data_IF_388258647270
#
_entry.id   IF_388258647270
#
_cell.length_a   1.000
_cell.length_b   1.000
_cell.length_c   1.000
_cell.angle_alpha   90.00
_cell.angle_beta   90.00
_cell.angle_gamma   90.00
#
_symmetry.space_group_name_H-M   'P 1'
#
loop_
_entity.id
_entity.type
_entity.pdbx_description
1 polymer ?
#
# COMPACT_ATOMS: atom_id res chain seq x y z
N UNK A 1 -44.34 -15.98 1.53
CA UNK A 1 -42.68 -16.03 1.53
C UNK A 1 -41.68 -14.32 2.29
N UNK A 2 -41.09 -14.13 2.75
CA UNK A 2 -40.34 -12.61 2.84
C UNK A 2 -39.98 -11.80 1.09
N UNK A 3 -40.66 -10.96 1.01
CA UNK A 3 -40.42 -10.16 0.17
C UNK A 3 -39.29 -9.37 0.28
N UNK A 4 -38.04 -9.20 -0.49
CA UNK A 4 -36.60 -8.73 -0.35
C UNK A 4 -36.93 -7.58 -1.44
N UNK A 5 -36.49 -6.17 -1.40
CA UNK A 5 -36.64 -5.30 -2.72
C UNK A 5 -34.90 -5.11 -3.23
N UNK A 6 -34.12 -5.68 -2.25
CA UNK A 6 -32.65 -5.58 -2.57
C UNK A 6 -31.86 -7.31 -2.11
N UNK A 7 -31.10 -8.22 -3.35
CA UNK A 7 -30.48 -9.15 -2.72
C UNK A 7 -28.55 -8.48 -2.81
N UNK A 8 -27.94 -8.87 -1.73
CA UNK A 8 -26.58 -8.40 -2.01
C UNK A 8 -25.82 -9.48 -1.54
N UNK A 9 -25.05 -9.56 -2.40
CA UNK A 9 -23.76 -10.87 -2.66
C UNK A 9 -22.85 -10.75 -2.10
N UNK A 10 -22.32 -11.53 -1.13
CA UNK A 10 -21.56 -11.15 -0.17
C UNK A 10 -21.39 -10.08 0.83
N UNK A 11 -21.07 -10.52 2.20
CA UNK A 11 -21.16 -9.66 3.12
C UNK A 11 -19.53 -8.73 3.38
N UNK A 12 -18.93 -8.68 2.74
CA UNK A 12 -17.84 -7.56 2.90
C UNK A 12 -18.28 -6.01 3.02
N UNK A 13 -17.27 -4.90 2.89
CA UNK A 13 -17.53 -4.24 3.71
C UNK A 13 -18.28 -3.30 2.83
N UNK A 14 -18.07 -3.50 1.35
CA UNK A 14 -19.12 -2.44 -0.22
C UNK A 14 -20.59 -3.38 0.59
N UNK A 15 -20.52 -5.00 0.60
CA UNK A 15 -21.84 -5.19 0.69
C UNK A 15 -22.66 -4.84 2.48
N UNK A 16 -21.56 -4.66 3.03
CA UNK A 16 -22.57 -4.54 4.44
C UNK A 16 -22.46 -3.01 4.43
N UNK A 17 -21.98 -1.77 3.50
CA UNK A 17 -22.10 -0.98 3.76
C UNK A 17 -23.41 -0.26 2.75
N UNK A 18 -23.71 -0.57 1.83
CA UNK A 18 -24.90 -0.78 0.63
C UNK A 18 -26.06 -1.26 1.47
N UNK A 19 -26.41 -2.13 1.69
CA UNK A 19 -27.24 -2.55 3.07
C UNK A 19 -27.44 -2.01 4.40
N UNK A 20 -26.62 -1.39 4.64
CA UNK A 20 -27.02 -0.52 5.86
C UNK A 20 -27.32 0.49 5.23
N UNK A 21 -27.31 1.30 4.02
CA UNK A 21 -27.81 2.72 3.89
C UNK A 21 -29.19 2.56 2.97
N UNK A 22 -28.83 1.43 2.72
CA UNK A 22 -30.42 1.06 1.87
C UNK A 22 -31.44 0.78 2.96
N UNK A 23 -30.79 0.36 3.75
CA UNK A 23 -32.05 -0.57 5.25
C UNK A 23 -32.23 0.79 5.93
N UNK A 24 -31.27 1.94 5.87
CA UNK A 24 -31.74 3.00 6.36
C UNK A 24 -33.07 4.15 5.90
N UNK A 25 -32.96 3.83 4.09
CA UNK A 25 -34.20 4.30 2.90
C UNK A 25 -35.40 3.33 3.32
N UNK A 26 -35.19 2.51 4.45
CA UNK A 26 -36.52 1.91 4.45
C UNK A 26 -36.35 1.01 3.62
N UNK A 27 -35.84 0.27 2.83
CA UNK A 27 -35.97 -1.15 2.29
C UNK A 27 -35.53 -2.36 2.82
N UNK A 28 -36.10 -3.39 2.06
CA UNK A 28 -35.44 -4.48 2.67
C UNK A 28 -34.68 -5.34 1.97
N UNK A 29 -33.50 -5.17 2.71
CA UNK A 29 -32.23 -5.91 1.94
C UNK A 29 -31.96 -7.81 2.50
N UNK A 30 -31.72 -8.32 1.39
CA UNK A 30 -31.14 -10.01 1.82
C UNK A 30 -29.34 -9.74 1.59
N UNK A 31 -28.97 -10.06 2.58
CA UNK A 31 -27.37 -10.32 2.17
C UNK A 31 -26.94 -11.46 2.09
N UNK A 32 -26.29 -12.28 1.70
CA UNK A 32 -26.08 -13.76 1.66
C UNK A 32 -24.01 -13.40 1.36
N UNK A 33 -23.82 -14.43 2.03
CA UNK A 33 -22.23 -15.05 1.37
C UNK A 33 -22.04 -16.05 1.66
N UNK A 34 -21.11 -16.63 0.35
CA UNK A 34 -20.51 -18.47 0.05
C UNK A 34 -19.86 -18.77 1.80
N UNK A 35 -19.34 -17.77 2.78
CA UNK A 35 -18.94 -18.12 3.55
C UNK A 35 -19.63 -18.23 4.60
N UNK A 36 -19.10 -18.68 6.00
CA UNK A 36 -19.93 -19.08 7.22
C UNK A 36 -19.89 -17.75 8.17
N UNK A 37 -18.97 -16.37 7.87
CA UNK A 37 -19.11 -15.47 8.14
C UNK A 37 -19.08 -14.53 7.64
N UNK A 38 -19.30 -12.87 8.15
CA UNK A 38 -19.55 -11.28 7.73
C UNK A 38 -17.96 -10.85 7.49
N UNK A 39 -18.11 -10.07 7.32
CA UNK A 39 -16.66 -8.96 6.85
C UNK A 39 -15.97 -9.18 5.65
N UNK A 40 -16.17 -10.22 4.87
CA UNK A 40 -15.09 -10.53 4.15
C UNK A 40 -13.68 -10.42 4.47
N UNK A 41 -12.78 -10.59 3.69
CA UNK A 41 -11.37 -10.47 4.02
C UNK A 41 -11.19 -9.79 4.79
N UNK A 42 -11.90 -8.70 5.83
CA UNK A 42 -11.04 -7.87 6.58
C UNK A 42 -12.02 -8.72 7.83
N UNK A 43 -12.08 -9.86 7.96
CA UNK A 43 -13.17 -10.52 9.49
C UNK A 43 -12.00 -10.74 10.05
N UNK A 44 -12.58 -11.14 11.60
CA UNK A 44 -11.52 -11.08 12.37
C UNK A 44 -11.77 -12.14 13.46
N UNK A 45 -11.24 -12.91 13.76
CA UNK A 45 -11.29 -14.19 14.49
C UNK A 45 -10.41 -13.58 15.94
N UNK A 46 -11.49 -13.81 17.35
CA UNK A 46 -10.84 -14.37 18.14
C UNK A 46 -10.51 -15.48 18.57
N UNK A 47 -8.81 -15.51 19.28
CA UNK A 47 -7.98 -16.84 19.28
C UNK A 47 -7.12 -16.51 21.07
N UNK A 48 -7.67 -17.36 21.90
CA UNK A 48 -7.12 -16.73 22.91
C UNK A 48 -7.39 -15.35 23.69
N UNK A 49 -8.18 -14.32 23.66
CA UNK A 49 -8.48 -13.60 23.64
C UNK A 49 -7.96 -12.43 22.76
N UNK A 50 -7.38 -12.69 21.57
CA UNK A 50 -6.64 -12.15 20.77
C UNK A 50 -7.60 -11.76 19.55
N UNK A 51 -7.95 -10.71 19.33
CA UNK A 51 -8.31 -10.68 17.63
C UNK A 51 -7.40 -10.83 16.74
N UNK A 52 -7.82 -11.74 15.62
CA UNK A 52 -6.61 -12.13 14.41
C UNK A 52 -7.25 -12.25 13.30
N UNK A 53 -6.67 -11.64 12.66
CA UNK A 53 -7.31 -10.96 10.70
C UNK A 53 -7.22 -12.35 10.42
N UNK A 54 -7.97 -13.09 10.18
CA UNK A 54 -8.12 -14.40 9.50
C UNK A 54 -7.47 -14.44 7.74
N UNK A 55 -7.77 -13.22 6.89
CA UNK A 55 -6.95 -13.19 6.25
C UNK A 55 -5.64 -12.09 5.76
N UNK A 56 -4.97 -12.13 6.61
CA UNK A 56 -3.71 -11.53 6.29
C UNK A 56 -4.34 -9.88 6.97
N UNK A 57 -3.01 -9.22 7.55
CA UNK A 57 -3.49 -7.70 8.43
C UNK A 57 -3.86 -6.93 6.95
N UNK A 58 -5.23 -6.04 8.27
CA UNK A 58 -5.87 -5.31 6.98
C UNK A 58 -5.90 -3.95 8.57
N UNK A 59 -5.07 -2.74 8.60
CA UNK A 59 -5.17 -1.66 9.27
C UNK A 59 -5.75 -0.71 8.81
N UNK A 60 -7.03 -0.08 9.20
CA UNK A 60 -7.58 0.79 8.42
C UNK A 60 -6.92 2.55 8.24
N UNK A 61 -6.69 3.04 7.13
CA UNK A 61 -6.43 4.09 7.34
C UNK A 61 -7.12 4.72 5.69
N UNK A 62 -7.74 6.56 5.87
CA UNK A 62 -7.95 6.73 5.64
C UNK A 62 -7.58 8.32 5.33
N UNK A 63 -7.72 9.21 4.91
CA UNK A 63 -6.94 10.92 4.58
C UNK A 63 -9.00 11.29 3.96
N UNK A 64 -9.87 10.80 4.27
CA UNK A 64 -11.32 11.14 3.61
C UNK A 64 -11.75 11.17 5.11
N UNK A 65 -12.25 12.05 5.87
CA UNK A 65 -13.17 12.77 6.71
C UNK A 65 -14.33 11.95 7.42
N UNK A 66 -15.07 11.94 6.01
CA UNK A 66 -16.50 11.54 6.01
C UNK A 66 -16.19 10.00 6.14
N UNK A 67 -15.56 9.44 5.33
CA UNK A 67 -15.36 8.22 5.06
C UNK A 67 -14.72 7.62 7.14
N UNK A 68 -13.64 8.25 7.74
CA UNK A 68 -13.65 8.45 9.03
C UNK A 68 -14.59 8.57 10.17
N UNK A 69 -14.89 9.15 9.99
CA UNK A 69 -16.47 9.27 10.97
C UNK A 69 -17.64 8.38 10.76
N UNK A 70 -17.90 8.08 9.40
CA UNK A 70 -18.63 7.21 9.21
C UNK A 70 -18.39 5.77 9.86
N UNK A 71 -17.21 5.26 9.31
CA UNK A 71 -16.72 4.21 10.08
C UNK A 71 -16.64 3.97 11.78
N UNK A 72 -16.58 5.61 12.28
CA UNK A 72 -16.51 5.64 14.20
C UNK A 72 -17.58 5.80 14.41
N UNK A 73 -18.75 5.72 13.74
CA UNK A 73 -20.63 4.87 14.17
C UNK A 73 -20.55 3.70 14.71
N UNK A 74 -19.68 2.96 14.21
CA UNK A 74 -19.88 1.52 14.57
C UNK A 74 -18.71 0.77 14.89
N UNK A 75 -17.29 1.30 15.24
CA UNK A 75 -16.18 0.43 16.27
C UNK A 75 -15.62 1.68 16.49
N UNK A 76 -15.07 1.94 17.85
CA UNK A 76 -13.83 2.39 18.09
C UNK A 76 -12.78 2.47 17.90
N UNK A 77 -12.17 3.26 16.84
CA UNK A 77 -11.11 3.38 15.95
C UNK A 77 -9.63 3.43 17.44
N UNK A 78 -8.01 2.82 17.46
CA UNK A 78 -7.06 3.04 18.07
C UNK A 78 -6.21 3.97 17.18
N UNK A 79 -5.29 4.25 18.04
CA UNK A 79 -4.43 5.33 17.55
C UNK A 79 -2.88 4.27 16.83
N UNK A 80 -3.57 3.26 16.46
CA UNK A 80 -2.23 2.17 15.66
C UNK A 80 -1.70 2.98 14.18
N UNK A 81 -0.29 3.16 14.22
CA UNK A 81 0.25 3.71 13.50
C UNK A 81 1.40 2.10 12.25
N UNK A 82 0.96 1.82 11.48
CA UNK A 82 1.49 0.98 10.66
C UNK A 82 3.17 0.96 10.33
N UNK A 83 4.01 0.63 11.35
CA UNK A 83 5.23 1.06 11.11
C UNK A 83 6.08 -0.73 10.79
N UNK A 84 5.61 -1.45 9.25
CA UNK A 84 6.49 -3.23 9.21
C UNK A 84 8.13 -2.52 8.97
N UNK A 85 8.69 -3.59 9.17
CA UNK A 85 10.03 -3.65 8.79
C UNK A 85 10.39 -4.83 7.64
N UNK A 86 11.34 -4.56 7.18
CA UNK A 86 11.95 -5.78 6.33
C UNK A 86 13.09 -6.58 6.61
N UNK A 87 13.75 -7.71 6.43
CA UNK A 87 14.27 -8.53 6.58
C UNK A 87 15.11 -8.79 5.42
N UNK A 88 16.20 -8.12 5.08
CA UNK A 88 17.04 -8.58 4.31
C UNK A 88 17.96 -9.27 4.76
N UNK A 89 18.56 -10.66 4.44
CA UNK A 89 19.69 -11.35 4.87
C UNK A 89 19.55 -11.43 6.69
N UNK A 90 20.65 -10.71 7.41
CA UNK A 90 20.93 -10.29 8.38
C UNK A 90 20.56 -8.84 9.23
N UNK A 91 19.84 -8.16 8.54
CA UNK A 91 20.05 -6.92 8.76
C UNK A 91 18.43 -6.98 8.61
N UNK A 92 17.75 -5.55 8.92
CA UNK A 92 16.61 -5.19 9.43
C UNK A 92 16.06 -3.40 8.88
N UNK A 93 15.54 -3.06 8.20
CA UNK A 93 15.27 -2.15 7.38
C UNK A 93 13.73 -1.68 7.86
N UNK A 94 13.53 -0.06 7.97
CA UNK A 94 12.26 0.16 8.61
C UNK A 94 11.67 0.63 6.76
N UNK A 95 10.45 0.07 6.87
CA UNK A 95 9.08 0.54 6.04
C UNK A 95 8.35 1.51 6.23
N UNK A 96 7.92 2.77 5.30
CA UNK A 96 8.09 2.56 3.91
C UNK A 96 9.48 3.09 4.03
N UNK A 97 10.38 3.44 2.80
CA UNK A 97 11.42 4.19 2.79
C UNK A 97 11.51 5.46 4.00
N UNK A 98 12.27 5.88 4.17
CA UNK A 98 12.30 7.25 5.08
C UNK A 98 14.23 6.70 5.82
N UNK A 99 14.26 7.98 6.26
CA UNK A 99 15.66 8.17 6.90
C UNK A 99 16.35 7.20 7.75
N UNK A 100 15.52 6.46 8.53
CA UNK A 100 15.70 5.27 9.22
C UNK A 100 16.81 4.19 8.26
N UNK A 101 15.70 4.08 7.31
CA UNK A 101 15.84 3.06 6.31
C UNK A 101 17.65 3.31 5.14
N UNK A 102 17.40 4.64 5.13
CA UNK A 102 18.18 5.20 4.58
C UNK A 102 19.76 5.46 5.45
N UNK A 103 19.75 5.91 6.18
CA UNK A 103 20.86 5.78 7.49
C UNK A 103 21.77 4.37 7.59
N UNK A 104 20.51 3.11 7.92
CA UNK A 104 20.90 1.86 8.38
C UNK A 104 21.81 1.54 6.47
N UNK A 105 21.39 1.34 5.26
CA UNK A 105 21.50 0.80 4.21
C UNK A 105 23.05 2.23 3.66
N UNK A 106 23.07 3.51 3.93
CA UNK A 106 24.14 4.08 3.61
C UNK A 106 24.92 4.53 4.73
N UNK A 107 24.64 4.72 5.77
CA UNK A 107 25.22 4.84 6.82
C UNK A 107 25.74 6.69 7.11
N UNK A 108 24.49 7.15 6.45
CA UNK A 108 23.97 8.67 6.76
C UNK A 108 23.48 8.97 7.70
N UNK A 109 23.51 10.20 7.40
CA UNK A 109 22.58 11.04 8.90
C UNK A 109 21.75 11.95 8.19
N UNK A 110 22.03 13.07 7.04
CA UNK A 110 21.52 14.05 6.49
C UNK A 110 20.51 13.44 5.74
N UNK A 111 19.25 14.85 4.99
CA UNK A 111 18.78 13.94 3.52
C UNK A 111 19.62 14.11 2.64
N UNK A 112 20.35 15.50 2.66
CA UNK A 112 20.99 16.08 1.77
C UNK A 112 22.30 14.71 1.43
N UNK A 113 22.64 14.16 2.17
CA UNK A 113 23.92 12.68 1.81
C UNK A 113 22.42 11.85 1.38
N UNK A 114 21.42 11.42 1.58
CA UNK A 114 20.71 10.59 0.69
C UNK A 114 20.40 10.71 -0.45
N UNK A 115 19.96 12.25 -0.67
CA UNK A 115 19.27 12.83 -2.48
C UNK A 115 20.86 12.52 -3.21
N UNK A 116 21.99 13.01 -2.17
CA UNK A 116 23.00 12.80 -3.00
C UNK A 116 23.65 11.45 -3.68
N UNK A 117 23.04 10.33 -2.65
CA UNK A 117 23.34 8.73 -3.21
C UNK A 117 21.74 8.10 -3.89
N UNK A 118 21.09 8.93 -3.75
CA UNK A 118 20.02 8.62 -4.54
C UNK A 118 20.32 8.90 -6.08
N UNK A 119 20.85 10.31 -6.45
CA UNK A 119 21.15 10.85 -7.72
C UNK A 119 22.42 9.79 -8.17
N UNK A 120 23.38 9.62 -7.46
CA UNK A 120 24.64 8.85 -7.82
C UNK A 120 24.34 7.51 -8.40
N UNK A 121 23.21 6.92 -7.44
CA UNK A 121 22.73 5.60 -8.06
C UNK A 121 21.97 5.61 -9.10
N UNK A 122 20.88 6.02 -9.13
CA UNK A 122 20.20 6.80 -10.84
C UNK A 122 21.00 7.22 -11.58
N UNK A 123 21.96 7.80 -11.81
CA UNK A 123 22.98 8.65 -12.81
C UNK A 123 23.65 6.92 -12.98
N UNK A 124 23.99 6.26 -12.23
CA UNK A 124 24.92 5.21 -12.85
C UNK A 124 23.96 4.02 -13.41
N UNK A 125 22.55 4.04 -12.76
CA UNK A 125 21.94 3.36 -13.14
C UNK A 125 21.27 3.54 -14.79
N UNK A 126 21.02 4.96 -15.01
CA UNK A 126 20.61 5.49 -16.49
C UNK A 126 21.23 5.19 -17.12
N UNK A 127 23.05 5.40 -17.27
CA UNK A 127 23.95 5.13 -17.84
C UNK A 127 24.44 3.87 -18.06
N UNK A 128 24.00 2.65 -17.14
CA UNK A 128 23.82 1.35 -17.57
C UNK A 128 22.82 0.67 -18.80
N UNK A 129 22.13 1.40 -17.91
CA UNK A 129 20.33 1.41 -19.01
C UNK A 129 20.58 1.70 -20.81
N UNK A 130 20.98 2.91 -21.04
CA UNK A 130 21.56 4.20 -21.77
C UNK A 130 22.57 2.97 -22.92
N UNK A 131 23.40 2.07 -21.90
CA UNK A 131 24.98 1.95 -22.64
C UNK A 131 24.32 0.44 -23.18
N UNK A 132 23.02 0.25 -23.07
CA UNK A 132 22.40 -1.74 -22.76
C UNK A 132 21.64 -1.53 -24.70
N UNK A 133 20.90 0.15 -24.64
CA UNK A 133 20.13 0.51 -25.34
C UNK A 133 20.90 0.81 -26.52
N UNK A 134 22.14 1.56 -26.68
CA UNK A 134 23.05 2.43 -27.23
C UNK A 134 24.25 1.59 -27.65
N UNK A 135 24.70 0.22 -27.35
CA UNK A 135 25.39 -0.60 -27.33
C UNK A 135 26.62 -0.44 -27.44
N UNK A 136 26.57 0.56 -26.58
CA UNK A 136 28.26 1.08 -26.31
C UNK A 136 28.39 0.52 -24.89
N UNK A 137 29.80 1.17 -24.20
CA UNK A 137 29.92 1.06 -22.76
C UNK A 137 29.66 1.90 -21.72
N UNK A 138 29.14 2.23 -21.02
CA UNK A 138 28.12 2.78 -19.81
C UNK A 138 29.47 4.29 -20.02
N UNK A 139 31.05 3.92 -19.54
CA UNK A 139 31.65 5.38 -20.01
C UNK A 139 31.35 6.21 -21.33
N UNK A 140 31.40 5.72 -21.76
CA UNK A 140 31.19 6.12 -23.35
C UNK A 140 29.63 6.74 -23.30
N UNK A 141 28.61 6.47 -22.71
CA UNK A 141 27.37 7.72 -22.38
C UNK A 141 27.78 8.96 -21.67
N UNK A 142 26.92 10.38 -22.64
CA UNK A 142 27.49 11.61 -22.09
C UNK A 142 26.50 12.25 -21.03
N UNK A 143 26.85 12.82 -20.27
CA UNK A 143 25.98 13.77 -19.47
C UNK A 143 24.32 14.05 -20.24
N UNK A 144 24.86 14.95 -20.99
CA UNK A 144 23.61 15.16 -21.75
C UNK A 144 22.37 13.89 -22.02
N UNK A 145 22.93 12.80 -22.39
CA UNK A 145 22.37 11.32 -23.05
C UNK A 145 21.45 11.06 -21.84
N UNK A 146 22.34 10.92 -20.55
CA UNK A 146 21.84 10.88 -18.74
C UNK A 146 20.95 12.21 -18.74
N UNK A 147 20.91 13.30 -18.92
CA UNK A 147 19.86 14.05 -18.44
C UNK A 147 19.03 14.22 -19.35
N UNK A 148 18.74 13.67 -20.54
CA UNK A 148 17.79 13.27 -21.58
C UNK A 148 16.82 11.92 -21.55
N UNK A 149 17.11 11.29 -20.36
CA UNK A 149 16.89 9.57 -20.01
C UNK A 149 15.16 9.91 -20.26
N UNK A 150 14.49 9.13 -20.97
CA UNK A 150 13.29 8.93 -20.76
C UNK A 150 12.81 7.48 -20.52
N UNK A 151 12.43 6.53 -19.34
CA UNK A 151 11.91 5.94 -19.33
C UNK A 151 10.80 5.14 -20.31
N UNK A 152 10.95 4.09 -20.93
CA UNK A 152 10.42 3.40 -21.65
C UNK A 152 9.36 2.31 -21.45
N UNK A 153 9.48 1.93 -20.34
CA UNK A 153 9.10 0.79 -19.58
C UNK A 153 8.37 1.13 -17.69
N UNK A 154 8.11 0.33 -16.77
CA UNK A 154 7.17 0.43 -15.99
C UNK A 154 8.70 0.51 -14.99
N UNK A 155 9.50 -0.17 -15.30
CA UNK A 155 10.88 -0.50 -14.19
C UNK A 155 11.90 0.45 -14.11
N UNK A 156 11.84 1.22 -15.32
CA UNK A 156 12.59 2.34 -15.32
C UNK A 156 11.34 3.25 -14.95
N UNK A 157 10.66 3.33 -14.52
CA UNK A 157 10.10 5.03 -14.17
C UNK A 157 10.42 5.21 -12.91
N UNK A 158 10.75 3.85 -12.32
CA UNK A 158 10.99 4.25 -10.77
C UNK A 158 12.32 5.12 -10.76
N UNK A 159 13.12 5.40 -11.73
CA UNK A 159 14.18 6.11 -12.22
C UNK A 159 14.10 7.54 -12.50
N UNK A 160 12.72 7.90 -12.50
CA UNK A 160 12.09 9.41 -12.97
C UNK A 160 12.04 9.97 -12.35
N UNK A 161 11.91 9.40 -11.24
CA UNK A 161 10.77 10.44 -9.64
C UNK A 161 11.93 10.67 -9.09
#
# INVERSE_FOLDING_TARGET
MKHFDDLVVGAGLFGCVYAHEMRRQGRNVLVIDKRDHVAGNIFTKEIRGIQVHEYGAHIFHTSDREVWDYANRFCIMNHYINAPVAIYRDELYNLPFNMNTFSRMWQIRTPAEAKKKIAQQTEAEIRRILSGRLHRQPDAVTEEEVRGFEAENLEEQGLSL
#
